data_IF_720480741992
#
_entry.id   IF_720480741992
#
_cell.length_a   1.000
_cell.length_b   1.000
_cell.length_c   1.000
_cell.angle_alpha   90.00
_cell.angle_beta   90.00
_cell.angle_gamma   90.00
#
_symmetry.space_group_name_H-M   'P 1'
#
loop_
_entity.id
_entity.type
_entity.pdbx_description
1 polymer ?
#
# COMPACT_ATOMS: atom_id res chain seq x y z
N UNK A 1 -17.21 29.22 16.25
CA UNK A 1 -16.90 28.03 16.50
C UNK A 1 -17.31 26.57 15.96
N UNK A 2 -18.80 26.73 16.06
CA UNK A 2 -20.37 26.17 15.78
C UNK A 2 -20.29 25.15 14.35
N UNK A 3 -20.11 25.81 13.54
CA UNK A 3 -20.51 26.18 11.95
C UNK A 3 -19.16 24.41 11.34
N UNK A 4 -17.92 24.31 12.05
CA UNK A 4 -16.78 23.31 11.92
C UNK A 4 -17.40 22.40 12.34
N UNK A 5 -17.65 21.95 13.56
CA UNK A 5 -18.05 20.66 14.12
C UNK A 5 -18.70 19.86 13.04
N UNK A 6 -19.85 20.80 12.58
CA UNK A 6 -20.62 19.63 11.16
C UNK A 6 -20.24 18.96 10.19
N UNK A 7 -19.54 19.53 9.75
CA UNK A 7 -18.66 18.95 8.29
C UNK A 7 -17.88 17.69 8.52
N UNK A 8 -16.54 17.94 9.22
CA UNK A 8 -16.11 16.42 9.63
C UNK A 8 -16.81 15.05 9.77
N UNK A 9 -17.98 15.22 10.76
CA UNK A 9 -19.75 14.31 11.02
C UNK A 9 -20.00 13.49 9.89
N UNK A 10 -19.67 14.77 8.89
CA UNK A 10 -20.97 14.35 7.76
C UNK A 10 -20.50 13.63 6.48
N UNK A 11 -19.08 14.64 5.94
CA UNK A 11 -18.47 14.28 4.78
C UNK A 11 -16.99 13.25 5.48
N UNK A 12 -16.46 12.28 4.87
CA UNK A 12 -15.12 11.60 4.76
C UNK A 12 -14.24 12.00 3.97
N UNK A 13 -14.45 12.73 3.17
CA UNK A 13 -14.37 13.31 1.39
C UNK A 13 -12.48 13.59 1.89
N UNK A 14 -12.04 14.60 3.47
CA UNK A 14 -10.92 14.35 3.57
C UNK A 14 -9.98 13.01 3.82
N UNK A 15 -10.51 12.05 4.11
CA UNK A 15 -9.99 11.03 4.30
C UNK A 15 -10.02 10.36 2.94
N UNK A 16 -11.06 9.91 2.33
CA UNK A 16 -10.78 9.51 0.73
C UNK A 16 -9.47 10.37 -0.02
N UNK A 17 -9.71 11.55 0.16
CA UNK A 17 -8.47 12.03 -0.46
C UNK A 17 -7.22 11.67 0.16
N UNK A 18 -6.95 11.55 1.56
CA UNK A 18 -5.62 11.47 1.74
C UNK A 18 -5.42 9.75 1.61
N UNK A 19 -6.02 9.57 1.39
CA UNK A 19 -6.13 7.44 0.95
C UNK A 19 -5.75 7.62 -0.82
N UNK A 20 -6.08 8.65 -1.59
CA UNK A 20 -5.80 8.82 -2.82
C UNK A 20 -4.94 8.97 -3.04
N UNK A 21 -4.03 9.92 -2.20
CA UNK A 21 -2.10 10.15 -2.53
C UNK A 21 -1.60 9.19 -1.45
N UNK A 22 -2.05 8.49 -0.59
CA UNK A 22 -1.19 7.07 -0.39
C UNK A 22 -1.48 5.91 -1.08
N UNK A 23 -2.53 5.83 -2.21
CA UNK A 23 -2.52 4.89 -3.06
C UNK A 23 -1.53 5.60 -3.93
N UNK A 24 -1.27 6.54 -4.05
CA UNK A 24 -0.47 7.29 -5.46
C UNK A 24 0.73 6.91 -5.07
N UNK A 25 1.27 6.57 -4.07
CA UNK A 25 2.50 6.94 -3.13
C UNK A 25 2.94 5.18 -3.70
N UNK A 26 2.10 4.01 -3.26
CA UNK A 26 1.72 2.86 -2.71
C UNK A 26 2.46 2.03 -4.54
N UNK A 27 1.59 3.00 -5.50
CA UNK A 27 2.19 2.68 -6.77
C UNK A 27 3.10 2.87 -7.65
N UNK A 28 3.97 4.15 -6.96
CA UNK A 28 5.03 4.34 -7.22
C UNK A 28 5.78 3.02 -6.83
N UNK A 29 6.08 2.89 -5.26
CA UNK A 29 6.86 2.24 -4.94
C UNK A 29 6.62 0.68 -5.15
N UNK A 30 5.19 0.26 -5.79
CA UNK A 30 5.02 -1.18 -6.44
C UNK A 30 5.92 -1.05 -7.85
N UNK A 31 6.28 0.08 -8.72
CA UNK A 31 6.91 0.15 -9.46
C UNK A 31 8.52 0.20 -9.50
N UNK A 32 8.93 0.80 -8.40
CA UNK A 32 9.93 0.62 -8.27
C UNK A 32 10.64 -1.08 -7.53
N UNK A 33 9.68 -1.25 -6.99
CA UNK A 33 10.30 -2.81 -6.49
C UNK A 33 10.01 -3.53 -7.99
N UNK A 34 9.28 -3.86 -8.80
CA UNK A 34 9.45 -4.53 -10.42
C UNK A 34 10.33 -4.21 -10.45
N UNK A 35 11.05 -3.07 -11.03
CA UNK A 35 12.68 -2.62 -11.40
C UNK A 35 13.70 -3.42 -10.57
N UNK A 36 13.33 -2.92 -9.69
CA UNK A 36 14.75 -3.55 -8.68
C UNK A 36 14.55 -5.33 -9.26
N UNK A 37 13.30 -5.69 -8.94
CA UNK A 37 13.21 -7.66 -9.15
C UNK A 37 13.86 -7.71 -10.39
N UNK A 38 13.49 -6.76 -11.40
CA UNK A 38 14.00 -7.16 -12.80
C UNK A 38 15.08 -7.10 -12.78
N UNK A 39 16.23 -5.72 -12.26
CA UNK A 39 17.14 -5.86 -12.68
C UNK A 39 18.25 -6.85 -11.51
N UNK A 40 17.58 -7.61 -10.55
CA UNK A 40 18.14 -8.32 -9.57
C UNK A 40 18.29 -9.73 -10.18
N UNK A 41 17.26 -9.95 -11.01
CA UNK A 41 16.54 -11.18 -11.84
C UNK A 41 17.98 -11.83 -12.48
N UNK A 42 18.57 -13.62 -12.21
CA UNK A 42 19.56 -13.70 -12.62
C UNK A 42 19.77 -14.90 -11.27
N UNK A 43 20.92 -15.99 -12.48
CA UNK A 43 22.30 -15.86 -12.28
C UNK A 43 22.82 -15.97 -13.43
N UNK A 44 22.00 -16.65 -14.79
CA UNK A 44 23.09 -17.25 -15.42
C UNK A 44 21.96 -16.90 -16.67
N UNK A 45 20.99 -16.80 -17.11
CA UNK A 45 19.69 -16.29 -18.05
C UNK A 45 18.89 -15.33 -17.81
N UNK A 46 19.41 -14.03 -17.60
CA UNK A 46 18.82 -12.95 -17.06
C UNK A 46 19.74 -11.54 -16.74
N UNK A 47 18.79 -10.11 -16.63
CA UNK A 47 19.79 -8.94 -16.34
C UNK A 47 20.64 -9.01 -15.64
N UNK A 48 20.88 -9.56 -14.41
CA UNK A 48 22.10 -10.01 -13.09
C UNK A 48 22.72 -7.86 -13.26
N UNK A 49 22.01 -6.99 -13.24
CA UNK A 49 22.55 -5.67 -12.83
C UNK A 49 22.70 -5.06 -11.85
N UNK A 50 22.35 -5.45 -10.92
CA UNK A 50 22.15 -5.11 -9.42
C UNK A 50 22.41 -6.00 -8.29
N UNK A 51 23.22 -5.96 -7.42
CA UNK A 51 23.27 -7.18 -6.25
C UNK A 51 22.67 -6.68 -5.02
N UNK A 52 21.82 -7.38 -5.04
CA UNK A 52 21.04 -6.64 -3.01
C UNK A 52 22.22 -7.47 -2.17
N UNK A 53 22.37 -6.34 -1.10
CA UNK A 53 22.94 -6.76 0.42
C UNK A 53 22.32 -7.91 0.87
N UNK A 54 21.63 -8.54 1.52
CA UNK A 54 20.70 -9.08 2.20
C UNK A 54 20.02 -9.99 1.22
N UNK A 55 20.43 -11.28 1.32
CA UNK A 55 19.90 -12.18 0.55
C UNK A 55 19.38 -13.34 1.36
N UNK A 56 18.02 -13.61 1.39
CA UNK A 56 17.39 -14.90 1.70
C UNK A 56 17.33 -16.20 1.04
N UNK A 57 17.49 -17.08 1.30
CA UNK A 57 17.81 -18.59 1.01
C UNK A 57 16.14 -18.39 0.33
N UNK A 58 16.25 -18.87 -1.28
CA UNK A 58 15.29 -18.55 -2.07
C UNK A 58 14.55 -20.09 -2.22
N UNK A 59 15.56 -21.00 -1.94
CA UNK A 59 14.73 -22.59 -1.83
C UNK A 59 15.85 -23.10 -1.56
N UNK A 60 15.27 -24.21 -0.71
CA UNK A 60 15.56 -25.44 -0.17
C UNK A 60 16.10 -26.73 -0.78
N UNK A 61 15.94 -26.46 -1.85
CA UNK A 61 16.70 -27.54 -3.48
C UNK A 61 17.79 -27.05 -4.07
N UNK A 62 17.70 -25.57 -3.81
CA UNK A 62 18.69 -25.02 -5.01
C UNK A 62 19.48 -23.89 -4.10
N UNK A 63 20.76 -24.79 -3.87
CA UNK A 63 21.94 -24.06 -3.02
C UNK A 63 22.08 -22.79 -3.74
N UNK A 64 22.48 -21.53 -3.13
CA UNK A 64 22.65 -20.00 -3.55
C UNK A 64 21.82 -19.45 -4.40
N UNK A 65 20.59 -20.43 -4.67
CA UNK A 65 19.44 -19.22 -5.14
C UNK A 65 19.14 -18.40 -4.01
N UNK A 66 18.86 -17.48 -4.32
CA UNK A 66 18.49 -16.02 -3.39
C UNK A 66 17.21 -15.49 -3.93
N UNK A 67 16.07 -14.98 -3.04
CA UNK A 67 14.88 -14.52 -3.58
C UNK A 67 15.06 -12.84 -3.43
N UNK A 68 14.60 -11.58 -4.17
CA UNK A 68 14.57 -10.25 -3.76
C UNK A 68 12.92 -10.42 -2.85
N UNK A 69 12.96 -11.32 -1.59
CA UNK A 69 11.86 -10.89 -0.57
C UNK A 69 11.27 -9.69 -0.23
N UNK A 70 11.54 -8.83 0.04
CA UNK A 70 11.68 -7.66 0.48
C UNK A 70 10.68 -7.27 -0.60
N UNK A 71 11.06 -7.21 -1.98
CA UNK A 71 10.34 -6.77 -2.73
C UNK A 71 9.07 -7.20 -3.12
N UNK A 72 8.95 -8.36 -2.67
CA UNK A 72 7.60 -8.86 -3.18
C UNK A 72 7.12 -8.95 -2.36
N UNK A 73 7.46 -8.56 -0.82
CA UNK A 73 6.59 -8.45 0.36
C UNK A 73 5.96 -6.83 0.12
N UNK A 74 6.84 -5.60 -0.21
CA UNK A 74 6.34 -4.22 -0.86
C UNK A 74 5.14 -4.81 -1.67
N UNK A 75 5.42 -5.02 -3.02
CA UNK A 75 4.04 -5.43 -3.93
C UNK A 75 2.73 -6.28 -3.29
N UNK A 76 3.07 -7.24 -2.64
CA UNK A 76 2.18 -7.65 -1.74
C UNK A 76 1.00 -6.57 -0.76
N UNK A 77 2.08 -6.07 -0.31
CA UNK A 77 1.59 -4.64 0.59
C UNK A 77 0.56 -3.90 0.25
N UNK A 78 1.20 -3.16 -1.36
CA UNK A 78 0.43 -2.34 -1.82
C UNK A 78 -0.96 -3.06 -2.82
N UNK A 79 -0.97 -4.26 -3.27
CA UNK A 79 -1.64 -5.05 -3.66
C UNK A 79 -3.19 -4.69 -2.47
N UNK A 80 -2.47 -4.89 -0.88
CA UNK A 80 -3.98 -4.83 0.02
C UNK A 80 -4.00 -3.30 0.03
N UNK A 81 -3.12 -2.10 -0.17
CA UNK A 81 -3.31 -0.64 -0.08
C UNK A 81 -4.30 -0.39 -0.79
N UNK A 82 -4.27 -0.60 -2.16
CA UNK A 82 -5.27 -0.55 -3.27
C UNK A 82 -6.49 -0.85 -3.00
N UNK A 83 -7.05 -2.29 -2.38
CA UNK A 83 -8.25 -2.76 -1.59
C UNK A 83 -8.50 -1.76 -0.19
N UNK A 84 -7.94 -1.44 0.31
CA UNK A 84 -8.37 -0.40 1.40
C UNK A 84 -8.62 0.98 0.96
N UNK A 85 -7.71 1.71 -0.45
CA UNK A 85 -8.61 2.82 -0.87
C UNK A 85 -9.79 2.40 -1.56
N UNK A 86 -10.68 1.23 -2.10
CA UNK A 86 -11.22 1.41 -2.71
C UNK A 86 -12.34 0.92 -1.85
N UNK A 87 -12.30 0.46 -0.39
CA UNK A 87 -12.56 0.40 0.79
C UNK A 87 -13.29 1.66 1.71
N UNK A 88 -12.31 2.89 1.34
CA UNK A 88 -12.38 3.97 2.08
C UNK A 88 -13.06 4.92 0.83
N UNK A 89 -12.84 4.83 -0.13
CA UNK A 89 -13.91 5.41 -1.65
C UNK A 89 -15.05 5.00 -1.30
N UNK A 90 -15.50 3.63 -0.78
CA UNK A 90 -16.79 3.21 -0.70
C UNK A 90 -18.03 3.79 0.48
N UNK A 91 -16.40 3.67 1.77
CA UNK A 91 -17.16 4.90 2.91
C UNK A 91 -17.16 5.78 2.60
N UNK A 92 -16.92 6.57 1.60
CA UNK A 92 -16.96 7.93 1.37
C UNK A 92 -18.62 7.96 0.81
N UNK A 93 -19.60 7.34 0.40
CA UNK A 93 -20.91 7.57 -0.20
C UNK A 93 -21.85 7.19 0.96
N UNK A 94 -21.01 6.64 2.49
CA UNK A 94 -21.74 6.43 3.28
C UNK A 94 -21.74 7.71 4.53
N UNK A 95 -22.91 8.83 4.29
CA UNK A 95 -23.50 9.76 4.25
C UNK A 95 -24.53 10.39 4.40
N UNK A 96 -25.16 10.33 5.15
CA UNK A 96 -26.69 10.70 5.06
C UNK A 96 -27.26 12.01 6.39
N UNK A 97 -27.26 13.09 5.91
CA UNK A 97 -27.69 14.34 6.27
C UNK A 97 -26.91 14.81 7.00
N UNK A 98 -26.56 14.67 7.96
CA UNK A 98 -26.01 15.72 9.20
C UNK A 98 -24.76 14.46 9.98
N UNK A 99 -24.76 13.14 9.32
CA UNK A 99 -23.39 12.30 9.91
C UNK A 99 -23.55 11.21 9.06
N UNK A 100 -22.36 10.75 9.04
CA UNK A 100 -21.89 9.34 8.85
C UNK A 100 -21.27 8.37 9.41
N UNK A 101 -22.04 7.31 9.28
CA UNK A 101 -22.35 5.58 9.78
C UNK A 101 -20.37 5.56 9.46
N UNK A 102 -19.82 5.84 8.13
CA UNK A 102 -18.79 4.67 8.30
C UNK A 102 -17.52 5.37 8.27
N UNK A 103 -17.73 6.47 9.31
CA UNK A 103 -16.09 6.95 10.35
C UNK A 103 -15.58 5.70 10.74
N UNK A 104 -16.37 4.83 11.80
CA UNK A 104 -15.23 3.84 12.39
C UNK A 104 -14.63 2.78 11.15
N UNK A 105 -15.09 2.54 9.81
CA UNK A 105 -14.51 2.19 8.76
C UNK A 105 -13.14 2.68 8.66
N UNK A 106 -13.60 4.32 8.42
CA UNK A 106 -12.61 5.43 7.36
C UNK A 106 -11.45 5.14 7.99
N UNK A 107 -11.52 5.46 9.38
CA UNK A 107 -10.12 5.71 10.35
C UNK A 107 -9.91 4.18 10.49
N UNK A 108 -10.36 3.28 10.19
CA UNK A 108 -9.69 2.00 10.81
C UNK A 108 -8.47 1.74 9.42
N UNK A 109 -9.63 1.58 8.46
CA UNK A 109 -8.77 1.43 7.04
C UNK A 109 -7.56 2.38 6.72
N UNK A 110 -7.86 4.03 6.77
CA UNK A 110 -6.89 4.73 6.75
C UNK A 110 -5.51 4.63 7.57
N UNK A 111 -5.50 4.32 9.28
CA UNK A 111 -4.49 3.97 9.71
C UNK A 111 -3.74 2.61 8.81
N UNK A 112 -4.43 1.23 8.82
CA UNK A 112 -3.74 0.22 7.97
C UNK A 112 -3.27 0.39 6.48
N UNK A 113 -3.60 1.37 5.96
CA UNK A 113 -2.43 1.98 5.17
C UNK A 113 -1.80 2.41 5.22
N UNK A 114 -1.39 3.83 6.20
CA UNK A 114 -0.71 4.28 6.76
C UNK A 114 0.64 3.10 7.49
N UNK A 115 -0.06 2.48 7.68
CA UNK A 115 0.88 1.07 8.82
C UNK A 115 1.54 0.11 7.33
N UNK A 116 0.50 -0.16 6.43
CA UNK A 116 1.62 -0.94 5.83
C UNK A 116 2.71 -0.20 4.69
N UNK A 117 1.98 0.69 4.45
CA UNK A 117 3.08 1.95 3.97
C UNK A 117 4.62 2.34 4.52
N UNK A 118 4.17 2.48 5.63
CA UNK A 118 5.07 2.72 6.18
C UNK A 118 6.29 1.82 6.79
N UNK A 119 5.51 0.36 6.60
CA UNK A 119 6.67 -0.74 6.85
C UNK A 119 6.96 -1.38 5.48
N UNK A 120 6.42 -1.14 4.37
CA UNK A 120 7.00 -1.57 2.95
C UNK A 120 8.23 -0.79 2.49
#
# INVERSE_FOLDING_TARGET
MERVRSRSMRLVSGLVAVSGVLRTIAIDLHRLSQDIRLMFSGSATDFNEIRLGIGLAGSSIMPGKVNPVTQEAVQMAVSHLIGFDASLTSAGLLGELELSMSIPLAGWTLIREVDLLSEA
#
